data_IF_111684115698
#
_entry.id   IF_111684115698
#
_cell.length_a   1.000
_cell.length_b   1.000
_cell.length_c   1.000
_cell.angle_alpha   90.00
_cell.angle_beta   90.00
_cell.angle_gamma   90.00
#
_symmetry.space_group_name_H-M   'P 1'
#
loop_
_entity.id
_entity.type
_entity.pdbx_description
1 polymer ?
#
# COMPACT_ATOMS: atom_id res chain seq x y z
N UNK A 1 -15.47 -13.23 0.24
CA UNK A 1 -14.15 -13.98 0.33
C UNK A 1 -13.26 -14.92 0.83
N UNK A 2 -12.84 -16.13 0.98
CA UNK A 2 -12.76 -16.96 2.21
C UNK A 2 -11.14 -16.49 2.26
N UNK A 3 -11.16 -16.36 4.05
CA UNK A 3 -9.68 -16.14 4.82
C UNK A 3 -8.71 -16.26 4.06
N UNK A 4 -8.77 -17.81 3.37
CA UNK A 4 -6.95 -18.34 2.97
C UNK A 4 -6.93 -17.78 1.92
N UNK A 5 -8.15 -16.98 1.21
CA UNK A 5 -7.56 -16.41 -0.32
C UNK A 5 -7.03 -15.27 0.23
N UNK A 6 -7.58 -14.40 1.19
CA UNK A 6 -6.78 -12.85 1.43
C UNK A 6 -5.47 -12.94 2.27
N UNK A 7 -5.73 -14.34 3.02
CA UNK A 7 -3.74 -14.53 3.26
C UNK A 7 -3.46 -14.55 2.17
N UNK A 8 -3.38 -15.49 1.68
CA UNK A 8 -2.16 -15.79 0.24
C UNK A 8 -2.43 -14.60 -0.28
N UNK A 9 -2.91 -13.80 -0.70
CA UNK A 9 -2.96 -12.55 -1.61
C UNK A 9 -1.86 -11.56 -0.54
N UNK A 10 -2.60 -11.35 0.94
CA UNK A 10 -1.32 -10.66 1.65
C UNK A 10 -0.05 -11.27 1.70
N UNK A 11 0.30 -12.32 1.64
CA UNK A 11 1.40 -13.02 1.58
C UNK A 11 2.42 -12.80 0.33
N UNK A 12 1.62 -12.90 -0.62
CA UNK A 12 2.27 -12.69 -2.08
C UNK A 12 2.43 -10.89 -2.56
N UNK A 13 1.21 -10.25 -1.69
CA UNK A 13 1.84 -8.82 -1.96
C UNK A 13 2.78 -8.35 -1.04
N UNK A 14 3.23 -8.77 -0.19
CA UNK A 14 4.23 -8.77 1.22
C UNK A 14 5.48 -9.03 0.24
N UNK A 15 5.86 -10.52 -0.53
CA UNK A 15 6.60 -11.37 -1.22
C UNK A 15 7.22 -9.91 -2.43
N UNK A 16 5.94 -9.12 -3.00
CA UNK A 16 6.39 -8.07 -3.91
C UNK A 16 6.94 -7.13 -3.59
N UNK A 17 6.89 -6.76 -2.44
CA UNK A 17 7.60 -5.28 -1.73
C UNK A 17 8.92 -6.05 -1.26
N UNK A 18 9.28 -7.18 -0.44
CA UNK A 18 10.57 -7.29 -0.76
C UNK A 18 11.73 -7.71 -1.96
N UNK A 19 10.68 -8.09 -2.63
CA UNK A 19 11.71 -8.45 -3.76
C UNK A 19 12.19 -7.46 -4.67
N UNK A 20 11.03 -6.51 -4.65
CA UNK A 20 11.25 -4.79 -5.64
C UNK A 20 12.18 -4.03 -4.57
N UNK A 21 12.30 -4.17 -3.22
CA UNK A 21 13.08 -3.17 -2.02
C UNK A 21 12.32 -2.01 -2.17
N UNK A 22 11.50 -1.83 -2.51
CA UNK A 22 10.85 -0.52 -1.72
C UNK A 22 10.46 -0.48 -1.17
N UNK A 23 9.68 1.35 -0.23
CA UNK A 23 9.37 0.92 1.53
C UNK A 23 7.84 1.16 1.26
N UNK A 24 6.92 -0.33 0.50
CA UNK A 24 5.42 0.09 0.90
C UNK A 24 5.92 -0.56 2.43
N UNK A 25 4.56 0.02 2.61
CA UNK A 25 3.74 -0.74 4.13
C UNK A 25 2.39 -1.17 3.26
N UNK A 26 1.75 -2.63 3.95
CA UNK A 26 0.52 -3.27 4.11
C UNK A 26 0.17 -3.00 5.15
N UNK A 27 -1.01 -2.71 5.49
CA UNK A 27 -1.64 -2.48 6.90
C UNK A 27 -3.39 -2.90 7.14
N UNK A 28 -3.40 -3.99 7.98
CA UNK A 28 -5.09 -3.99 8.43
C UNK A 28 -5.54 -2.95 9.53
N UNK A 29 -6.70 -2.26 8.84
CA UNK A 29 -7.10 -1.19 9.73
C UNK A 29 -8.55 -1.50 10.30
N UNK A 30 -9.50 -1.17 10.81
CA UNK A 30 -10.59 -1.66 11.30
C UNK A 30 -12.18 -1.55 9.95
N UNK A 31 -11.83 -0.84 8.88
CA UNK A 31 -12.54 -1.17 7.98
C UNK A 31 -11.81 -1.67 6.84
N UNK A 32 -10.77 -2.47 6.60
CA UNK A 32 -10.45 -2.68 5.96
C UNK A 32 -8.61 -3.22 5.45
N UNK A 33 -8.22 -3.04 4.33
CA UNK A 33 -6.71 -2.63 4.62
C UNK A 33 -5.92 -1.84 3.95
N UNK A 34 -4.79 -1.06 4.10
CA UNK A 34 -3.92 0.42 3.50
C UNK A 34 -2.85 -0.35 3.30
N UNK A 35 -3.00 0.40 1.70
CA UNK A 35 -1.46 0.06 0.98
C UNK A 35 -0.55 1.77 1.17
N UNK A 36 0.35 1.75 1.70
CA UNK A 36 0.68 2.83 2.06
C UNK A 36 2.31 3.13 1.53
N UNK A 37 2.49 4.13 0.42
CA UNK A 37 4.09 4.32 0.12
C UNK A 37 4.37 5.95 0.83
N UNK A 38 5.41 5.89 1.72
CA UNK A 38 5.58 7.28 1.97
C UNK A 38 6.66 7.54 0.77
N UNK A 39 6.49 9.12 1.10
CA UNK A 39 7.44 9.89 0.50
C UNK A 39 8.77 10.11 1.15
N UNK A 40 10.08 9.83 0.19
CA UNK A 40 11.31 10.10 0.75
C UNK A 40 12.33 9.61 -0.18
N UNK A 41 13.61 9.40 0.24
CA UNK A 41 14.65 9.47 -0.77
C UNK A 41 14.31 8.38 -1.32
N UNK A 42 14.23 6.55 -1.15
CA UNK A 42 13.95 5.56 -1.84
C UNK A 42 12.47 5.48 -2.46
N UNK A 43 11.59 6.40 -2.74
CA UNK A 43 10.63 6.99 -3.38
C UNK A 43 10.17 7.67 -4.45
N UNK A 44 10.42 7.98 -5.25
CA UNK A 44 10.17 9.38 -6.08
C UNK A 44 8.77 10.08 -5.79
N UNK A 45 8.42 10.09 -4.79
CA UNK A 45 6.80 10.50 -4.31
C UNK A 45 7.03 11.92 -3.54
N UNK A 46 6.32 13.10 -3.69
CA UNK A 46 6.58 14.32 -3.29
C UNK A 46 6.06 14.51 -1.68
N UNK A 47 4.67 13.64 -1.95
CA UNK A 47 4.00 13.29 -0.32
C UNK A 47 4.23 11.40 -0.45
N UNK A 48 3.41 11.18 0.80
CA UNK A 48 2.98 9.45 1.12
C UNK A 48 1.46 9.73 0.19
N UNK A 49 1.79 8.54 -0.12
CA UNK A 49 0.46 8.10 -1.17
C UNK A 49 -0.29 7.06 -0.17
N UNK A 50 -1.40 6.78 -0.07
CA UNK A 50 -2.00 5.01 0.11
C UNK A 50 -3.15 4.87 -0.39
N UNK A 51 -3.62 3.87 -0.53
CA UNK A 51 -4.83 3.27 -0.67
C UNK A 51 -5.49 2.56 0.30
N UNK A 52 -7.12 2.65 0.06
CA UNK A 52 -7.65 2.05 1.13
C UNK A 52 -8.48 0.81 0.59
N UNK A 53 -8.48 -0.27 0.77
CA UNK A 53 -9.20 -1.57 -0.28
C UNK A 53 -10.35 -1.81 1.54
N UNK A 54 -11.43 -1.63 1.27
CA UNK A 54 -12.01 -1.78 2.33
C UNK A 54 -12.32 -3.41 2.11
N UNK A 55 -13.07 -3.63 3.64
CA UNK A 55 -13.50 -5.51 3.66
C UNK A 55 -14.65 -5.92 2.96
N UNK A 56 -15.70 -5.33 2.73
CA UNK A 56 -16.68 -5.06 1.24
C UNK A 56 -16.44 -5.58 0.16
N UNK A 57 -15.01 -4.47 -0.51
CA UNK A 57 -14.38 -4.72 -1.53
C UNK A 57 -13.66 -6.02 -1.69
N UNK A 58 -12.97 -6.26 -0.77
CA UNK A 58 -12.36 -7.20 -1.31
C UNK A 58 -13.25 -8.63 -0.80
N UNK A 59 -14.52 -8.44 0.24
CA UNK A 59 -15.42 -9.29 0.36
C UNK A 59 -15.76 -9.92 -1.23
N UNK A 60 -16.61 -8.79 -1.93
CA UNK A 60 -16.92 -8.82 -3.22
C UNK A 60 -16.37 -9.07 -4.28
N UNK A 61 -14.79 -9.04 -4.04
CA UNK A 61 -13.84 -9.20 -5.29
C UNK A 61 -14.02 -11.02 -5.36
N UNK A 62 -13.96 -11.74 -6.07
CA UNK A 62 -14.00 -13.10 -6.04
C UNK A 62 -12.57 -13.97 -6.31
N UNK A 63 -11.25 -12.56 -5.92
CA UNK A 63 -9.90 -13.00 -6.24
C UNK A 63 -9.08 -12.24 -5.64
N UNK A 64 -8.00 -12.10 -6.11
CA UNK A 64 -6.60 -11.39 -5.57
C UNK A 64 -7.53 -9.36 -5.52
N UNK A 65 -6.77 -8.71 -4.35
CA UNK A 65 -6.67 -7.42 -4.87
C UNK A 65 -5.38 -6.72 -4.61
N UNK A 66 -4.69 -7.18 -3.12
CA UNK A 66 -3.82 -6.83 -2.76
C UNK A 66 -2.45 -6.61 -3.64
N UNK A 67 -2.11 -8.08 -4.33
CA UNK A 67 -1.29 -8.09 -5.17
C UNK A 67 -1.14 -7.22 -5.91
N UNK A 68 -2.10 -7.45 -6.76
CA UNK A 68 -1.81 -6.36 -8.28
C UNK A 68 -1.81 -4.87 -7.74
N UNK A 69 -2.96 -4.77 -6.82
CA UNK A 69 -2.66 -3.09 -6.14
C UNK A 69 -1.11 -2.60 -6.11
N UNK A 70 -0.34 -3.32 -5.23
CA UNK A 70 1.08 -3.16 -4.80
C UNK A 70 2.28 -3.65 -6.07
N UNK A 71 1.68 -4.24 -6.61
CA UNK A 71 2.58 -4.47 -8.31
C UNK A 71 2.16 -3.21 -8.83
N UNK A 72 1.17 -2.57 -9.29
CA UNK A 72 1.04 -1.44 -9.67
C UNK A 72 1.75 -0.45 -9.44
N UNK A 73 1.80 -0.38 -7.68
CA UNK A 73 2.43 0.41 -7.42
C UNK A 73 4.00 0.86 -6.77
N UNK A 74 4.29 -0.27 -7.10
CA UNK A 74 5.52 -0.46 -7.96
C UNK A 74 6.16 -0.12 -8.79
N UNK A 75 5.53 -0.57 -9.87
CA UNK A 75 5.70 0.02 -11.35
C UNK A 75 5.47 1.74 -11.39
N UNK A 76 4.15 2.29 -10.60
CA UNK A 76 4.57 3.70 -10.56
C UNK A 76 5.85 4.23 -9.98
N UNK A 77 6.29 3.59 -8.58
CA UNK A 77 7.41 4.05 -8.07
C UNK A 77 8.22 4.05 -9.03
N UNK A 78 9.06 2.46 -9.54
CA UNK A 78 10.15 2.18 -10.37
C UNK A 78 10.40 3.00 -11.69
N UNK A 79 9.15 2.88 -12.43
CA UNK A 79 9.16 3.72 -14.18
C UNK A 79 9.01 4.84 -13.73
N UNK A 80 8.64 5.65 -12.79
CA UNK A 80 8.11 6.85 -13.09
C UNK A 80 7.06 7.28 -13.61
N UNK A 81 5.79 7.20 -13.34
CA UNK A 81 4.70 7.16 -13.73
C UNK A 81 3.56 8.13 -12.44
N UNK A 82 2.26 8.21 -13.11
CA UNK A 82 0.99 8.66 -12.56
C UNK A 82 0.38 7.78 -11.45
N UNK A 83 0.36 7.78 -10.28
CA UNK A 83 -0.39 6.78 -9.54
C UNK A 83 -1.45 6.13 -10.08
N UNK A 84 -1.12 4.80 -9.25
CA UNK A 84 -2.62 4.03 -10.33
C UNK A 84 -3.83 4.45 -9.23
N UNK A 85 -4.80 3.91 -9.94
CA UNK A 85 -6.40 4.12 -9.77
C UNK A 85 -6.76 4.14 -7.94
N UNK A 86 -6.88 5.11 -7.57
CA UNK A 86 -7.47 4.85 -5.96
C UNK A 86 -6.45 4.78 -5.02
N UNK A 87 -4.99 4.93 -5.69
CA UNK A 87 -4.45 5.74 -4.51
C UNK A 87 -4.65 7.60 -4.78
N UNK A 88 -4.29 7.87 -3.21
CA UNK A 88 -4.49 9.25 -3.18
C UNK A 88 -3.44 9.89 -2.34
N UNK A 89 -3.04 11.14 -2.41
CA UNK A 89 -1.69 11.94 -1.57
C UNK A 89 -2.34 11.09 -0.01
N UNK A 90 -2.10 10.68 0.76
CA UNK A 90 -1.57 10.19 1.84
C UNK A 90 -2.23 11.33 3.15
N UNK A 91 -3.68 11.72 3.82
CA UNK A 91 -3.78 13.20 4.48
C UNK A 91 -3.16 12.97 6.00
N UNK A 92 -2.05 12.01 6.15
CA UNK A 92 -1.28 12.32 7.31
C UNK A 92 -0.93 13.28 7.52
N UNK A 93 -1.61 14.39 8.45
CA UNK A 93 -1.11 15.07 9.26
C UNK A 93 -0.08 14.50 10.15
N UNK A 94 0.89 14.63 10.32
CA UNK A 94 1.84 14.84 11.27
C UNK A 94 1.11 13.64 12.35
N UNK A 95 1.58 12.48 11.65
CA UNK A 95 1.72 11.17 13.19
C UNK A 95 2.82 11.36 13.58
N UNK A 96 3.28 12.10 15.04
CA UNK A 96 3.97 11.99 15.91
C UNK A 96 5.46 11.76 15.61
N UNK A 97 6.09 11.81 14.50
CA UNK A 97 7.21 11.05 14.27
C UNK A 97 8.52 12.44 14.86
N UNK A 98 8.15 13.70 15.48
CA UNK A 98 8.77 14.80 15.91
C UNK A 98 9.81 14.48 17.36
N UNK A 99 9.76 13.31 17.54
CA UNK A 99 11.23 13.12 19.11
C UNK A 99 11.74 13.85 18.15
N UNK A 100 11.88 14.98 18.54
CA UNK A 100 13.22 16.18 18.87
C UNK A 100 14.74 15.52 19.68
N UNK A 101 14.87 14.72 19.58
CA UNK A 101 16.38 14.66 19.88
C UNK A 101 16.77 15.73 20.64
N UNK A 102 17.14 15.75 21.53
CA UNK A 102 17.44 16.89 22.92
C UNK A 102 18.88 16.51 22.93
#
# INVERSE_FOLDING_TARGET
MNRAVLINDMRRATGSILEARVPIRVRACRDGVVVEAPAGVATPLRRPVEARVTWARLNEARGPVLRPLVEELIAALRNGGPLPAGFTPSSISKSRGARRLH
#
